data_IF_255130455734
#
_entry.id   IF_255130455734
#
_cell.length_a   1.000
_cell.length_b   1.000
_cell.length_c   1.000
_cell.angle_alpha   90.00
_cell.angle_beta   90.00
_cell.angle_gamma   90.00
#
_symmetry.space_group_name_H-M   'P 1'
#
loop_
_entity.id
_entity.type
_entity.pdbx_description
1 polymer ?
#
# COMPACT_ATOMS: atom_id res chain seq x y z
N UNK A 1 -18.10 -16.35 -3.02
CA UNK A 1 -19.42 -15.28 -2.51
C UNK A 1 -19.43 -14.06 -1.51
N UNK A 2 -18.26 -14.12 -0.49
CA UNK A 2 -17.66 -13.36 0.50
C UNK A 2 -17.31 -12.28 -0.04
N UNK A 3 -16.42 -12.26 -0.55
CA UNK A 3 -15.25 -11.43 -1.88
C UNK A 3 -16.45 -9.72 -2.73
N UNK A 4 -17.55 -10.66 -3.24
CA UNK A 4 -18.44 -9.77 -4.02
C UNK A 4 -19.31 -8.95 -3.09
N UNK A 5 -19.55 -9.62 -1.95
CA UNK A 5 -21.07 -9.06 -0.82
C UNK A 5 -19.86 -7.81 -0.33
N UNK A 6 -18.70 -7.55 -0.11
CA UNK A 6 -17.80 -6.68 0.29
C UNK A 6 -17.62 -5.80 -0.26
N UNK A 7 -17.28 -6.04 -1.60
CA UNK A 7 -16.99 -5.12 -2.84
C UNK A 7 -18.55 -3.92 -3.09
N UNK A 8 -19.40 -4.89 -2.79
CA UNK A 8 -21.05 -4.24 -3.09
C UNK A 8 -21.29 -3.57 -2.03
N UNK A 9 -20.84 -3.70 -0.82
CA UNK A 9 -20.52 -2.90 0.61
C UNK A 9 -19.86 -1.77 0.20
N UNK A 10 -19.09 -1.34 -0.14
CA UNK A 10 -18.09 -0.79 -0.41
C UNK A 10 -18.07 0.16 -1.60
N UNK A 11 -18.97 -0.31 -2.47
CA UNK A 11 -18.60 0.36 -3.77
C UNK A 11 -18.37 2.01 -3.82
N UNK A 12 -19.27 2.85 -3.47
CA UNK A 12 -19.50 3.45 -3.27
C UNK A 12 -18.02 4.69 -2.87
N UNK A 13 -17.75 3.84 -1.38
CA UNK A 13 -16.03 4.36 -1.02
C UNK A 13 -14.99 4.20 -1.72
N UNK A 14 -15.11 3.06 -2.56
CA UNK A 14 -14.11 2.66 -3.51
C UNK A 14 -14.55 3.65 -4.39
N UNK A 15 -15.07 3.78 -5.53
CA UNK A 15 -15.79 5.13 -6.48
C UNK A 15 -15.18 6.29 -5.87
N UNK A 16 -15.40 7.31 -4.84
CA UNK A 16 -14.79 8.17 -4.39
C UNK A 16 -13.62 8.30 -4.36
N UNK A 17 -12.92 6.93 -3.45
CA UNK A 17 -11.74 7.44 -3.13
C UNK A 17 -10.62 7.13 -4.70
N UNK A 18 -11.21 5.88 -5.55
CA UNK A 18 -10.48 6.05 -7.14
C UNK A 18 -10.51 7.93 -7.83
N UNK A 19 -11.96 7.98 -7.68
CA UNK A 19 -12.05 9.96 -8.08
C UNK A 19 -11.57 10.89 -7.67
N UNK A 20 -11.04 10.94 -6.18
CA UNK A 20 -10.46 12.31 -5.58
C UNK A 20 -9.15 12.16 -4.98
N UNK A 21 -9.08 10.51 -5.35
CA UNK A 21 -7.17 9.91 -4.19
C UNK A 21 -7.36 9.92 -2.81
N UNK A 22 -8.58 10.66 -2.49
CA UNK A 22 -8.46 10.39 -0.91
C UNK A 22 -9.63 10.46 -0.18
N UNK A 23 -9.71 9.78 1.23
CA UNK A 23 -10.96 9.88 1.20
C UNK A 23 -10.87 9.70 3.08
N UNK A 24 -11.73 10.58 3.66
CA UNK A 24 -11.83 11.03 5.04
C UNK A 24 -13.01 10.30 5.89
N UNK A 25 -12.65 9.42 7.09
CA UNK A 25 -13.58 8.82 7.81
C UNK A 25 -14.02 9.64 8.63
N UNK A 26 -15.31 9.67 9.00
CA UNK A 26 -15.09 10.65 10.22
C UNK A 26 -16.58 9.88 10.95
N UNK A 27 -16.37 9.97 12.67
CA UNK A 27 -17.24 9.35 13.51
C UNK A 27 -16.97 9.25 14.76
N UNK A 28 -17.68 8.93 15.92
CA UNK A 28 -17.21 8.63 17.10
C UNK A 28 -16.20 7.48 17.16
N UNK A 29 -15.75 7.68 18.16
CA UNK A 29 -14.52 6.54 18.68
C UNK A 29 -15.70 5.09 18.64
N UNK A 30 -14.43 3.90 18.02
CA UNK A 30 -15.11 2.56 18.22
C UNK A 30 -16.17 2.13 17.02
N UNK A 31 -16.71 3.34 16.08
CA UNK A 31 -17.39 3.30 14.88
C UNK A 31 -16.75 1.83 13.98
N UNK A 32 -15.73 1.57 13.87
CA UNK A 32 -15.14 0.85 12.96
C UNK A 32 -14.29 1.56 11.82
N UNK A 33 -14.13 2.38 12.05
CA UNK A 33 -13.57 3.33 10.99
C UNK A 33 -12.51 2.92 10.72
N UNK A 34 -11.46 2.25 11.18
CA UNK A 34 -10.03 1.47 10.67
C UNK A 34 -10.27 0.52 10.26
N UNK A 35 -11.03 -0.52 10.76
CA UNK A 35 -11.98 -1.87 9.95
C UNK A 35 -12.37 -1.42 8.58
N UNK A 36 -13.06 -0.41 8.53
CA UNK A 36 -13.96 -0.09 7.44
C UNK A 36 -12.85 0.45 6.27
N UNK A 37 -11.55 1.44 6.88
CA UNK A 37 -10.51 1.62 5.95
C UNK A 37 -9.96 0.59 5.34
N UNK A 38 -9.42 -0.54 6.33
CA UNK A 38 -8.95 -1.75 5.71
C UNK A 38 -9.29 -2.86 4.44
N UNK A 39 -10.58 -2.68 4.96
CA UNK A 39 -11.59 -3.54 3.80
C UNK A 39 -11.52 -2.97 2.24
N UNK A 40 -11.67 -1.36 2.68
CA UNK A 40 -11.73 -0.62 1.01
C UNK A 40 -10.29 -0.36 0.55
N UNK A 41 -9.18 -0.41 1.18
CA UNK A 41 -7.87 -0.86 0.51
C UNK A 41 -7.48 -2.38 -0.06
N UNK A 42 -8.43 -3.16 1.16
CA UNK A 42 -8.36 -4.74 0.43
C UNK A 42 -8.81 -4.97 -0.96
N UNK A 43 -10.12 -4.24 -0.92
CA UNK A 43 -10.99 -4.04 -2.03
C UNK A 43 -10.39 -3.78 -3.56
N UNK A 44 -9.93 -2.53 -3.16
CA UNK A 44 -8.91 -1.57 -4.61
C UNK A 44 -7.40 -2.76 -4.92
N UNK A 45 -7.32 -3.20 -3.91
CA UNK A 45 -5.93 -3.93 -4.34
C UNK A 45 -6.37 -5.33 -4.99
N UNK A 46 -8.11 -6.01 -4.46
CA UNK A 46 -8.54 -7.00 -5.35
C UNK A 46 -8.82 -6.43 -6.41
N UNK A 47 -9.48 -5.47 -7.14
CA UNK A 47 -10.03 -5.19 -8.00
C UNK A 47 -8.59 -4.65 -8.81
N UNK A 48 -7.41 -3.88 -8.49
CA UNK A 48 -6.34 -3.53 -9.08
C UNK A 48 -5.48 -5.41 -10.35
N UNK A 49 -5.92 -6.06 -9.15
CA UNK A 49 -5.28 -7.67 -9.33
C UNK A 49 -6.42 -8.30 -10.59
N UNK A 50 -7.74 -8.04 -10.25
CA UNK A 50 -8.69 -8.88 -11.31
C UNK A 50 -8.42 -8.06 -12.41
N UNK A 51 -8.23 -6.68 -12.68
CA UNK A 51 -8.25 -5.96 -13.50
C UNK A 51 -6.57 -6.10 -14.39
N UNK A 52 -5.84 -6.70 -14.07
CA UNK A 52 -4.48 -6.87 -14.75
C UNK A 52 -4.58 -8.77 -14.96
N UNK A 53 -5.59 -8.60 -15.91
CA UNK A 53 -6.25 -9.93 -16.58
C UNK A 53 -4.71 -11.32 -17.05
N UNK A 54 -3.48 -10.86 -16.36
CA UNK A 54 -2.24 -11.57 -16.25
C UNK A 54 -2.41 -12.25 -15.61
N UNK A 55 -2.99 -12.10 -14.15
CA UNK A 55 -3.17 -12.87 -13.22
C UNK A 55 -4.16 -13.78 -12.94
N UNK A 56 -5.07 -14.60 -14.02
CA UNK A 56 -6.12 -15.42 -13.99
C UNK A 56 -5.42 -17.58 -14.22
N UNK A 57 -4.14 -17.19 -14.27
CA UNK A 57 -3.49 -18.57 -13.81
C UNK A 57 -2.92 -18.53 -12.61
N UNK A 58 -2.54 -17.32 -12.22
CA UNK A 58 -1.81 -17.41 -10.80
C UNK A 58 -3.29 -17.57 -9.56
N UNK A 59 -4.78 -17.34 -10.12
CA UNK A 59 -5.74 -17.16 -8.87
C UNK A 59 -5.83 -18.31 -8.20
N UNK A 60 -5.59 -19.04 -8.89
CA UNK A 60 -6.07 -20.60 -8.38
C UNK A 60 -5.29 -20.81 -7.56
N UNK A 61 -3.50 -20.57 -7.71
CA UNK A 61 -2.26 -20.64 -6.90
C UNK A 61 -2.31 -19.80 -5.69
N UNK A 62 -2.95 -18.44 -6.25
CA UNK A 62 -2.72 -17.09 -4.70
C UNK A 62 -3.72 -17.40 -3.80
N UNK A 63 -5.34 -18.19 -4.19
CA UNK A 63 -5.74 -17.89 -3.34
C UNK A 63 -5.64 -19.69 -2.53
N UNK A 64 -4.97 -20.45 -2.73
CA UNK A 64 -4.63 -21.68 -2.13
C UNK A 64 -3.78 -21.48 -0.91
N UNK A 65 -2.79 -19.79 -1.10
CA UNK A 65 -1.61 -20.16 -0.88
C UNK A 65 -2.02 -18.19 -0.02
N UNK A 66 -2.39 -18.66 1.23
CA UNK A 66 -3.06 -17.26 2.03
C UNK A 66 -1.87 -16.54 2.43
N UNK A 67 -0.76 -16.92 2.64
CA UNK A 67 0.56 -16.26 3.04
C UNK A 67 1.07 -15.34 1.97
N UNK A 68 0.87 -15.77 0.71
CA UNK A 68 1.40 -14.65 -0.55
C UNK A 68 0.04 -13.94 -0.52
N UNK A 69 -0.89 -13.68 -0.18
CA UNK A 69 -2.38 -12.64 -0.44
C UNK A 69 -1.66 -11.93 0.80
N UNK A 70 -1.37 -12.01 2.02
CA UNK A 70 -1.16 -11.16 2.83
C UNK A 70 0.42 -10.24 2.88
N UNK A 71 1.11 -10.82 2.10
CA UNK A 71 2.58 -10.59 1.42
C UNK A 71 1.93 -9.24 0.47
N UNK A 72 1.43 -9.57 -0.31
CA UNK A 72 0.50 -8.70 -1.79
C UNK A 72 0.45 -7.55 -1.10
N UNK A 73 -0.65 -7.39 -0.46
CA UNK A 73 -1.42 -6.59 0.32
C UNK A 73 -0.52 -5.76 1.64
N UNK A 74 0.32 -6.32 2.11
CA UNK A 74 1.32 -5.85 2.95
C UNK A 74 2.05 -4.26 2.22
N UNK A 75 2.54 -5.37 1.23
CA UNK A 75 3.20 -4.36 0.54
C UNK A 75 2.72 -3.34 -0.06
N UNK A 76 1.56 -3.59 -0.66
CA UNK A 76 0.46 -2.39 -1.00
C UNK A 76 0.03 -1.34 -0.14
N UNK A 77 0.05 -1.41 0.82
CA UNK A 77 -0.84 -0.69 2.05
C UNK A 77 0.16 -0.59 3.14
N UNK A 78 -0.16 0.67 3.93
CA UNK A 78 0.56 0.83 4.90
C UNK A 78 -0.08 1.46 5.86
N UNK A 79 -0.23 1.25 7.03
CA UNK A 79 -1.24 2.00 7.92
C UNK A 79 -0.08 2.50 8.44
N UNK A 80 -0.47 3.94 9.29
CA UNK A 80 0.48 5.13 9.75
C UNK A 80 -0.49 5.91 11.03
N UNK A 81 -0.24 5.46 12.11
CA UNK A 81 -1.15 6.39 13.05
C UNK A 81 0.10 7.48 13.89
N UNK A 82 -0.61 8.70 13.54
CA UNK A 82 -0.22 10.20 13.54
C UNK A 82 -0.54 10.10 15.43
N UNK A 83 0.12 10.78 15.97
CA UNK A 83 0.25 11.32 17.24
C UNK A 83 1.09 12.25 17.50
N UNK A 84 0.84 12.90 18.87
CA UNK A 84 1.17 14.53 18.37
C UNK A 84 2.79 15.12 18.41
N UNK A 85 3.39 13.96 18.87
CA UNK A 85 5.07 14.19 18.24
C UNK A 85 5.68 13.79 16.77
N UNK A 86 4.48 13.28 16.10
CA UNK A 86 4.68 12.76 14.58
C UNK A 86 4.54 14.35 13.52
N UNK A 87 6.18 14.17 13.18
CA UNK A 87 6.21 15.44 12.01
C UNK A 87 6.38 15.04 10.89
N UNK A 88 6.92 16.44 10.18
CA UNK A 88 7.06 16.11 9.12
C UNK A 88 8.54 15.59 8.44
N UNK A 89 9.11 15.52 9.24
CA UNK A 89 10.56 14.43 9.13
C UNK A 89 10.57 13.11 9.46
N UNK A 90 9.59 12.53 10.46
CA UNK A 90 8.63 11.33 10.19
C UNK A 90 7.86 10.80 9.06
N UNK A 91 7.77 11.65 8.88
CA UNK A 91 6.99 11.39 7.40
C UNK A 91 7.07 11.22 5.70
N UNK A 92 7.71 12.62 5.94
CA UNK A 92 8.46 12.57 4.37
C UNK A 92 9.88 12.42 4.45
N UNK A 93 10.50 13.39 4.96
CA UNK A 93 12.12 13.39 5.35
C UNK A 93 12.90 14.37 6.21
N UNK A 94 13.39 14.42 6.66
CA UNK A 94 14.30 15.20 7.83
C UNK A 94 15.68 14.67 7.95
N UNK A 95 16.45 15.83 8.57
CA UNK A 95 17.80 15.62 8.95
C UNK A 95 17.91 14.98 10.18
N UNK A 96 18.73 14.10 10.09
CA UNK A 96 19.09 13.40 11.54
C UNK A 96 20.19 13.31 12.41
N UNK A 97 20.62 13.61 13.27
CA UNK A 97 21.83 13.34 13.71
C UNK A 97 22.71 12.31 13.67
N UNK A 98 23.91 12.36 13.08
CA UNK A 98 24.48 10.80 13.15
C UNK A 98 25.62 11.28 13.90
N UNK A 99 26.49 9.95 14.23
CA UNK A 99 27.81 9.64 14.90
C UNK A 99 28.62 9.81 13.51
N UNK A 100 29.67 9.80 13.39
CA UNK A 100 30.84 9.72 12.05
C UNK A 100 31.60 8.71 13.09
N UNK A 101 32.41 7.70 12.30
CA UNK A 101 33.51 7.06 13.50
C UNK A 101 34.29 7.58 14.14
N UNK A 102 34.80 9.09 13.85
CA UNK A 102 35.51 9.86 14.21
C UNK A 102 34.87 10.26 15.48
N UNK A 103 33.74 10.45 15.97
CA UNK A 103 33.28 10.98 17.40
C UNK A 103 32.67 11.96 16.97
N UNK A 104 32.25 12.98 15.63
CA UNK A 104 31.91 14.05 15.25
C UNK A 104 30.37 14.08 14.66
N UNK A 105 29.63 14.63 15.66
CA UNK A 105 28.08 14.77 14.74
C UNK A 105 28.19 15.41 13.41
N UNK A 106 27.37 14.63 13.06
CA UNK A 106 27.28 14.77 11.68
C UNK A 106 25.93 14.78 11.13
N UNK A 107 25.23 15.91 10.19
CA UNK A 107 23.04 15.33 10.15
C UNK A 107 23.26 14.60 8.28
N UNK A 108 22.18 13.46 8.65
CA UNK A 108 22.26 13.08 7.24
C UNK A 108 20.75 13.65 6.92
N UNK A 109 20.50 13.02 5.68
CA UNK A 109 18.96 13.29 5.61
C UNK A 109 18.38 11.72 5.75
N UNK A 110 17.06 11.41 6.51
CA UNK A 110 16.52 10.51 6.56
C UNK A 110 15.50 10.29 5.84
N UNK A 111 15.13 9.32 5.15
CA UNK A 111 13.73 9.33 4.06
C UNK A 111 12.51 8.88 5.76
N UNK A 112 11.37 9.42 5.68
CA UNK A 112 10.28 8.64 6.36
C UNK A 112 9.53 7.75 5.65
N UNK A 113 8.82 7.43 6.58
CA UNK A 113 7.80 5.97 6.36
C UNK A 113 6.98 6.75 5.06
N UNK A 114 6.55 7.78 4.86
CA UNK A 114 5.54 7.80 3.58
C UNK A 114 6.64 7.32 2.60
N UNK A 115 7.60 8.61 2.20
CA UNK A 115 8.58 8.19 1.35
C UNK A 115 9.41 6.97 0.72
N UNK A 116 9.76 6.29 2.23
CA UNK A 116 9.88 4.67 1.86
C UNK A 116 9.11 3.99 1.25
N UNK A 117 8.00 3.72 1.52
CA UNK A 117 6.79 3.72 0.65
C UNK A 117 6.50 4.01 -0.26
N UNK A 118 6.83 4.72 -1.15
CA UNK A 118 6.51 5.52 -2.41
C UNK A 118 7.91 4.89 -3.23
N UNK A 119 8.88 4.83 -2.69
CA UNK A 119 10.18 4.38 -3.20
C UNK A 119 9.74 2.76 -3.18
N UNK A 120 9.38 2.17 -2.65
CA UNK A 120 8.96 0.47 -2.15
C UNK A 120 7.75 0.62 -3.67
N UNK A 121 6.87 1.15 -3.71
CA UNK A 121 5.63 0.55 -4.55
C UNK A 121 6.39 1.23 -6.47
N UNK A 122 7.26 2.19 -6.06
CA UNK A 122 7.57 2.49 -7.70
C UNK A 122 8.86 1.23 -8.16
N UNK A 123 9.49 0.72 -6.90
CA UNK A 123 10.51 -0.17 -7.73
C UNK A 123 9.37 -1.51 -8.33
N UNK A 124 8.82 -1.63 -7.31
CA UNK A 124 7.64 -3.07 -7.63
C UNK A 124 7.25 -3.02 -8.53
N UNK A 125 6.31 -1.41 -9.32
CA UNK A 125 6.06 -1.21 -10.34
C UNK A 125 6.50 -1.68 -11.83
N UNK A 126 8.06 -1.14 -11.82
CA UNK A 126 8.91 -1.25 -12.22
C UNK A 126 9.39 -2.26 -12.89
N UNK A 127 9.63 -3.14 -11.78
CA UNK A 127 9.70 -4.88 -12.08
C UNK A 127 8.72 -5.47 -12.42
N UNK A 128 7.93 -5.24 -12.28
CA UNK A 128 6.58 -5.95 -12.66
C UNK A 128 5.92 -5.44 -14.59
N UNK A 129 6.81 -4.55 -14.75
CA UNK A 129 6.52 -3.99 -15.71
C UNK A 129 7.41 -4.77 -17.27
N UNK A 130 8.93 -4.98 -16.52
CA UNK A 130 10.19 -5.52 -17.17
C UNK A 130 9.90 -7.12 -16.74
N UNK A 131 8.84 -7.46 -16.25
CA UNK A 131 8.37 -9.19 -16.19
C UNK A 131 7.60 -9.42 -17.44
N UNK A 132 6.38 -8.39 -17.35
CA UNK A 132 5.46 -8.37 -18.47
C UNK A 132 6.17 -7.90 -20.07
N UNK A 133 6.42 -6.97 -19.93
CA UNK A 133 7.43 -6.92 -21.40
C UNK A 133 8.48 -7.68 -21.85
N UNK A 134 9.08 -9.05 -20.64
CA UNK A 134 9.91 -10.21 -21.26
C UNK A 134 9.08 -11.28 -21.23
N UNK A 135 7.77 -11.49 -20.98
CA UNK A 135 6.97 -12.24 -21.37
C UNK A 135 6.20 -12.33 -22.77
N UNK A 136 5.93 -11.21 -23.23
CA UNK A 136 5.28 -10.95 -24.90
C UNK A 136 6.24 -10.84 -25.47
N UNK A 137 8.07 -10.89 -24.89
CA UNK A 137 8.72 -11.76 -26.03
C UNK A 137 8.75 -12.58 -26.25
N UNK A 138 8.33 -14.05 -25.61
CA UNK A 138 8.86 -15.16 -25.51
C UNK A 138 7.50 -15.93 -25.89
N UNK A 139 5.77 -15.26 -26.73
CA UNK A 139 4.89 -15.62 -27.38
C UNK A 139 5.17 -15.12 -28.79
#
# INVERSE_FOLDING_TARGET
>A
MIAAEIHKKYEKYIQLLEANKNLILTGAPGTGKTFMAKEIAWCIIDNMLLKHRYLSSYFEEFYSNLEKVSDVVNNRTMMIQFHPSYDYSDFVEGLRPISNKDGLLGFERTDGVFKVFCKNSCREAVMLRKKQKQFQKMI
#
